data_IF_517716602553
#
_entry.id   IF_517716602553
#
_cell.length_a   1.000
_cell.length_b   1.000
_cell.length_c   1.000
_cell.angle_alpha   90.00
_cell.angle_beta   90.00
_cell.angle_gamma   90.00
#
_symmetry.space_group_name_H-M   'P 1'
#
loop_
_entity.id
_entity.type
_entity.pdbx_description
1 polymer ?
#
# COMPACT_ATOMS: atom_id res chain seq x y z
N UNK A 1 -10.30 -7.77 -16.58
CA UNK A 1 -9.90 -6.95 -16.42
C UNK A 1 -8.62 -6.76 -17.25
N UNK A 2 -7.45 -5.82 -17.67
CA UNK A 2 -6.44 -6.12 -19.19
C UNK A 2 -5.18 -5.83 -18.00
N UNK A 3 -4.07 -6.62 -18.11
CA UNK A 3 -2.78 -6.44 -17.82
C UNK A 3 -1.85 -5.86 -18.87
N UNK A 4 -1.65 -4.68 -18.82
CA UNK A 4 -0.73 -4.30 -19.76
C UNK A 4 1.00 -4.32 -19.37
N UNK A 5 1.63 -4.82 -20.14
CA UNK A 5 3.25 -5.15 -19.33
C UNK A 5 3.85 -4.15 -20.30
N UNK A 6 4.66 -3.01 -19.91
CA UNK A 6 5.38 -2.64 -20.82
C UNK A 6 6.26 -1.48 -19.92
N UNK A 7 6.97 -0.52 -20.78
CA UNK A 7 7.61 0.45 -20.38
C UNK A 7 6.49 1.75 -19.76
N UNK A 8 6.04 1.30 -18.67
CA UNK A 8 5.60 2.38 -17.77
C UNK A 8 6.28 2.80 -16.95
N UNK A 9 5.76 4.81 -15.64
CA UNK A 9 6.62 4.78 -14.92
C UNK A 9 6.13 4.10 -13.46
N UNK A 10 5.18 3.80 -13.24
CA UNK A 10 5.23 2.96 -11.93
C UNK A 10 3.77 1.65 -12.62
N UNK A 11 3.72 0.89 -11.43
CA UNK A 11 2.27 -0.52 -11.53
C UNK A 11 1.33 0.24 -10.62
N UNK A 12 0.35 -0.10 -11.35
CA UNK A 12 -0.90 0.55 -11.42
C UNK A 12 -1.93 -0.06 -11.74
N UNK A 13 -3.46 0.14 -10.93
CA UNK A 13 -4.55 -0.61 -11.72
C UNK A 13 -4.89 1.08 -11.39
N UNK A 14 -5.93 1.08 -12.66
CA UNK A 14 -6.22 2.35 -12.73
C UNK A 14 -7.85 2.02 -13.82
N UNK A 15 -9.26 2.37 -14.02
CA UNK A 15 -10.25 2.36 -14.42
C UNK A 15 -10.06 0.52 -15.15
N UNK A 16 -9.73 -0.27 -14.22
CA UNK A 16 -9.66 -1.71 -14.76
C UNK A 16 -8.60 -2.28 -15.82
N UNK A 17 -7.38 -1.45 -15.89
CA UNK A 17 -6.28 -1.62 -16.57
C UNK A 17 -5.41 -2.04 -15.52
N UNK A 18 -4.59 -2.91 -14.89
CA UNK A 18 -3.27 -3.10 -14.58
C UNK A 18 -2.05 -2.53 -15.75
N UNK A 19 -1.21 -1.26 -15.22
CA UNK A 19 -0.38 -1.09 -15.97
C UNK A 19 1.04 -1.97 -15.04
N UNK A 20 1.21 -3.00 -15.70
CA UNK A 20 2.16 -3.69 -15.41
C UNK A 20 3.79 -3.06 -15.79
N UNK A 21 4.98 -2.32 -14.73
CA UNK A 21 5.87 -1.63 -14.78
C UNK A 21 7.45 -2.96 -14.19
N UNK A 22 7.95 -3.20 -15.50
CA UNK A 22 8.91 -4.49 -15.13
C UNK A 22 10.37 -3.51 -14.60
N UNK A 23 11.09 -4.08 -14.03
CA UNK A 23 12.50 -3.47 -13.40
C UNK A 23 13.14 -3.43 -14.57
N UNK A 24 13.37 -4.74 -15.47
CA UNK A 24 14.37 -4.66 -16.64
C UNK A 24 13.92 -4.84 -17.53
N UNK A 25 12.69 -4.29 -18.35
CA UNK A 25 11.41 -4.50 -19.39
C UNK A 25 13.04 -4.16 -20.71
N UNK A 26 12.85 -5.63 -21.49
CA UNK A 26 11.79 -6.57 -21.81
C UNK A 26 12.18 -7.79 -21.00
N UNK A 27 12.99 -7.98 -20.02
CA UNK A 27 12.89 -9.45 -19.05
C UNK A 27 12.19 -8.74 -17.88
N UNK A 28 11.62 -10.26 -17.29
CA UNK A 28 10.68 -9.65 -16.39
C UNK A 28 11.53 -11.18 -15.23
N UNK A 29 11.07 -11.22 -13.90
CA UNK A 29 12.03 -11.75 -12.46
C UNK A 29 10.91 -12.55 -12.22
N UNK A 30 11.24 -13.55 -11.24
CA UNK A 30 10.37 -14.56 -10.65
C UNK A 30 9.67 -13.68 -9.83
N UNK A 31 9.62 -12.68 -9.67
CA UNK A 31 9.29 -12.03 -8.75
C UNK A 31 7.95 -11.27 -9.08
N UNK A 32 8.28 -10.71 -10.28
CA UNK A 32 7.65 -9.93 -11.24
C UNK A 32 6.14 -11.07 -11.95
N UNK A 33 7.01 -12.15 -12.14
CA UNK A 33 5.83 -13.06 -12.51
C UNK A 33 5.02 -13.36 -11.39
N UNK A 34 5.30 -13.71 -10.28
CA UNK A 34 4.63 -14.51 -9.18
C UNK A 34 3.80 -12.82 -8.68
N UNK A 35 3.98 -11.99 -8.43
CA UNK A 35 3.06 -10.64 -8.67
C UNK A 35 1.88 -10.66 -9.82
N UNK A 36 1.96 -11.02 -11.10
CA UNK A 36 1.15 -11.11 -11.99
C UNK A 36 0.18 -12.20 -11.97
N UNK A 37 0.88 -13.44 -11.87
CA UNK A 37 0.18 -14.73 -11.18
C UNK A 37 -0.95 -14.18 -10.09
N UNK A 38 -0.37 -13.62 -8.62
CA UNK A 38 -1.44 -12.94 -7.88
C UNK A 38 -2.63 -12.02 -8.18
N UNK A 39 -2.35 -11.33 -9.17
CA UNK A 39 -3.59 -10.25 -9.63
C UNK A 39 -3.84 -10.48 -10.48
N UNK A 40 -4.20 -12.17 -11.73
CA UNK A 40 -4.96 -13.33 -12.43
C UNK A 40 -5.81 -13.97 -11.35
N UNK A 41 -4.76 -14.10 -10.34
CA UNK A 41 -5.94 -15.56 -9.48
C UNK A 41 -6.85 -14.60 -8.34
N UNK A 42 -6.53 -13.05 -8.09
CA UNK A 42 -7.22 -12.73 -7.18
C UNK A 42 -8.52 -12.06 -7.60
N UNK A 43 -7.96 -11.61 -9.16
CA UNK A 43 -9.18 -11.35 -10.16
C UNK A 43 -10.15 -12.42 -10.72
N UNK A 44 -9.39 -13.87 -10.63
CA UNK A 44 -11.01 -15.08 -10.58
C UNK A 44 -11.02 -15.27 -9.86
N UNK A 45 -10.51 -15.13 -8.20
CA UNK A 45 -11.88 -15.31 -7.33
C UNK A 45 -12.65 -14.42 -7.21
N UNK A 46 -12.82 -13.11 -7.61
CA UNK A 46 -14.22 -12.09 -8.04
C UNK A 46 -14.61 -12.79 -9.20
N UNK A 47 -14.58 -13.69 -9.63
CA UNK A 47 -15.44 -13.97 -11.27
C UNK A 47 -14.75 -13.30 -11.94
N UNK A 48 -13.87 -12.39 -12.59
CA UNK A 48 -13.79 -11.43 -12.60
C UNK A 48 -12.12 -12.26 -13.86
N UNK A 49 -12.15 -12.19 -15.70
CA UNK A 49 -11.01 -12.72 -16.62
C UNK A 49 -10.17 -11.62 -16.59
N UNK A 50 -8.85 -12.20 -16.76
CA UNK A 50 -7.63 -11.21 -16.83
C UNK A 50 -7.19 -11.61 -18.56
N UNK A 51 -7.00 -10.44 -18.94
CA UNK A 51 -6.32 -10.00 -20.36
C UNK A 51 -5.18 -9.71 -20.77
N UNK A 52 -4.00 -10.52 -20.70
CA UNK A 52 -2.44 -9.94 -21.09
C UNK A 52 -2.76 -9.50 -22.55
N UNK A 53 -1.59 -7.83 -22.58
CA UNK A 53 -1.73 -7.23 -23.61
C UNK A 53 0.10 -7.15 -23.32
N UNK A 54 1.13 -7.06 -24.26
CA UNK A 54 2.56 -6.50 -24.26
C UNK A 54 2.81 -6.76 -25.66
N UNK A 55 3.85 -5.59 -26.07
CA UNK A 55 4.18 -5.33 -27.51
C UNK A 55 5.44 -6.37 -27.84
N UNK A 56 6.03 -6.77 -26.36
CA UNK A 56 7.25 -7.75 -26.77
C UNK A 56 6.66 -9.56 -27.07
N UNK A 57 6.36 -10.03 -28.11
CA UNK A 57 5.97 -11.30 -28.07
C UNK A 57 6.60 -12.28 -27.26
N UNK A 58 8.15 -11.96 -27.27
CA UNK A 58 9.11 -13.46 -26.53
C UNK A 58 8.54 -12.85 -24.92
N UNK A 59 8.59 -12.05 -24.27
CA UNK A 59 8.18 -11.71 -22.99
C UNK A 59 6.53 -12.12 -22.46
N UNK A 60 5.67 -11.74 -23.79
CA UNK A 60 4.38 -12.45 -23.61
C UNK A 60 4.43 -14.17 -23.74
N UNK A 61 4.59 -14.62 -24.39
CA UNK A 61 5.11 -15.78 -24.34
C UNK A 61 5.65 -16.64 -23.23
N UNK A 62 6.68 -15.75 -22.59
CA UNK A 62 7.37 -16.19 -21.18
C UNK A 62 6.03 -16.46 -20.12
N UNK A 63 5.35 -15.24 -20.20
CA UNK A 63 4.78 -14.79 -19.06
C UNK A 63 3.08 -15.63 -18.91
N UNK A 64 2.79 -16.22 -20.28
CA UNK A 64 2.24 -17.01 -20.61
C UNK A 64 2.31 -18.18 -20.14
N UNK A 65 3.53 -18.84 -20.50
CA UNK A 65 4.44 -19.80 -20.11
C UNK A 65 4.22 -20.44 -18.68
N UNK A 66 4.78 -19.56 -17.61
CA UNK A 66 5.48 -18.81 -16.71
C UNK A 66 3.57 -19.40 -15.81
N UNK A 67 2.41 -18.64 -16.21
CA UNK A 67 1.29 -18.88 -15.75
C UNK A 67 0.34 -20.49 -15.73
N UNK A 68 1.30 -21.05 -16.78
CA UNK A 68 0.81 -22.57 -16.71
C UNK A 68 1.40 -23.45 -15.88
N UNK A 69 2.19 -22.88 -15.05
CA UNK A 69 3.72 -23.42 -14.52
C UNK A 69 3.22 -22.65 -13.04
N UNK A 70 2.30 -22.07 -12.72
CA UNK A 70 1.97 -21.22 -11.81
C UNK A 70 2.89 -21.57 -9.91
N UNK A 71 2.82 -22.97 -9.94
CA UNK A 71 3.22 -23.64 -8.72
C UNK A 71 4.46 -22.99 -8.59
N UNK A 72 5.19 -22.90 -9.68
CA UNK A 72 6.79 -22.83 -9.91
C UNK A 72 7.23 -21.34 -8.69
N UNK A 73 5.86 -20.71 -9.12
CA UNK A 73 6.33 -18.81 -8.51
C UNK A 73 5.47 -18.84 -7.38
N UNK A 74 4.99 -19.62 -6.67
CA UNK A 74 3.85 -19.23 -5.39
C UNK A 74 4.94 -19.35 -3.95
N UNK A 75 6.20 -19.70 -4.33
CA UNK A 75 7.42 -19.55 -2.99
C UNK A 75 8.67 -18.83 -3.52
N UNK A 76 8.55 -18.09 -4.56
CA UNK A 76 9.21 -17.07 -5.45
C UNK A 76 9.26 -15.83 -3.98
N UNK A 77 10.28 -15.51 -3.24
CA UNK A 77 10.46 -14.94 -1.76
C UNK A 77 10.50 -13.63 -2.20
N UNK A 78 9.72 -12.44 -1.47
CA UNK A 78 10.12 -11.05 -2.09
C UNK A 78 11.36 -11.03 -1.76
N UNK A 79 11.78 -9.87 -3.02
CA UNK A 79 13.24 -9.58 -2.91
C UNK A 79 13.09 -8.24 -1.81
N UNK A 80 14.55 -7.93 -1.48
CA UNK A 80 14.60 -7.31 -0.13
C UNK A 80 13.96 -5.79 -0.58
N UNK A 81 14.39 -5.33 -1.96
CA UNK A 81 13.68 -4.35 -2.49
C UNK A 81 14.11 -4.44 -3.96
N UNK A 82 12.44 -3.63 -4.08
CA UNK A 82 12.01 -3.73 -5.58
C UNK A 82 11.89 -2.29 -6.05
N UNK A 83 12.76 -2.80 -7.18
CA UNK A 83 13.05 -1.53 -8.11
C UNK A 83 12.39 -1.90 -8.80
N UNK A 84 11.01 -1.95 -9.38
CA UNK A 84 10.23 -1.48 -10.56
C UNK A 84 9.84 -0.01 -9.86
N UNK A 85 9.35 0.43 -8.77
CA UNK A 85 9.25 1.86 -8.45
C UNK A 85 10.47 2.26 -7.93
N UNK A 86 10.82 3.25 -8.47
CA UNK A 86 11.67 4.01 -8.34
C UNK A 86 11.79 5.24 -7.79
N UNK A 87 9.79 6.03 -7.76
CA UNK A 87 9.62 7.18 -7.31
C UNK A 87 10.27 7.29 -5.86
N UNK A 88 11.14 6.61 -4.93
CA UNK A 88 11.45 6.50 -3.86
C UNK A 88 13.11 7.47 -4.13
N UNK A 89 13.20 8.86 -4.03
CA UNK A 89 14.53 9.80 -4.12
C UNK A 89 15.80 9.05 -3.01
N UNK A 90 15.39 8.37 -2.36
CA UNK A 90 16.50 7.95 -1.06
C UNK A 90 17.17 6.83 -1.64
N UNK A 91 16.05 5.47 -1.32
CA UNK A 91 15.92 4.60 -1.47
C UNK A 91 16.32 3.90 -3.52
N UNK A 92 15.50 4.61 -3.96
CA UNK A 92 15.27 3.98 -5.56
C UNK A 92 14.50 2.91 -5.91
N UNK A 93 14.10 2.57 -5.10
CA UNK A 93 12.61 1.09 -4.73
C UNK A 93 12.13 1.33 -3.47
N UNK A 94 11.11 0.19 -3.44
CA UNK A 94 10.54 -0.17 -2.49
C UNK A 94 11.27 -0.61 -1.10
N UNK A 95 11.13 -0.74 0.21
CA UNK A 95 12.23 -1.54 1.16
C UNK A 95 11.27 -2.87 1.26
N UNK A 96 11.46 -3.91 1.17
CA UNK A 96 10.19 -4.78 1.60
C UNK A 96 10.05 -5.30 2.81
N UNK A 97 10.70 -4.75 3.51
CA UNK A 97 10.99 -5.48 5.58
C UNK A 97 9.51 -4.72 5.99
N UNK A 98 8.97 -4.06 5.90
CA UNK A 98 7.89 -3.37 6.50
C UNK A 98 6.58 -3.00 5.56
N UNK A 99 5.58 -2.70 5.76
CA UNK A 99 4.47 -2.33 5.15
C UNK A 99 3.81 -1.20 6.62
N UNK A 100 3.07 -0.58 5.69
CA UNK A 100 2.28 0.86 6.41
C UNK A 100 0.67 0.68 5.48
N UNK A 101 -0.06 1.16 6.60
CA UNK A 101 -1.03 2.01 6.28
C UNK A 101 -1.31 3.26 6.87
N UNK A 102 -1.48 4.40 6.43
CA UNK A 102 -1.17 6.10 6.44
C UNK A 102 -2.38 6.30 6.18
N UNK A 103 -2.97 7.20 7.45
CA UNK A 103 -4.56 8.23 7.27
C UNK A 103 -4.77 8.95 7.96
N UNK A 104 -5.83 10.19 7.52
CA UNK A 104 -5.58 11.16 8.33
C UNK A 104 -6.05 11.14 9.85
N UNK A 105 -5.57 12.34 10.60
CA UNK A 105 -5.78 12.50 11.90
C UNK A 105 -6.67 11.95 12.42
N UNK A 106 -8.26 12.47 12.06
CA UNK A 106 -9.58 12.39 12.09
C UNK A 106 -9.78 10.73 12.56
N UNK A 107 -8.95 10.15 10.95
CA UNK A 107 -9.36 8.36 11.22
C UNK A 107 -8.51 7.47 11.93
N UNK A 108 -7.14 8.04 12.24
CA UNK A 108 -6.39 7.61 13.45
C UNK A 108 -7.19 7.74 14.62
N UNK A 109 -7.72 8.98 15.30
CA UNK A 109 -8.38 8.97 16.35
C UNK A 109 -9.31 7.60 16.43
N UNK A 110 -9.87 7.15 15.59
CA UNK A 110 -10.87 6.38 15.07
C UNK A 110 -10.16 4.82 15.72
N UNK A 111 -9.09 4.76 14.78
CA UNK A 111 -8.31 3.52 14.94
C UNK A 111 -8.02 3.53 16.40
N UNK A 112 -7.09 4.41 17.16
CA UNK A 112 -6.46 4.19 17.93
C UNK A 112 -7.78 3.84 18.98
N UNK A 113 -8.42 4.81 18.97
CA UNK A 113 -9.84 4.09 19.97
C UNK A 113 -10.24 2.80 20.06
N UNK A 114 -10.48 2.79 19.06
CA UNK A 114 -10.85 0.91 18.98
C UNK A 114 -9.83 -0.07 19.26
N UNK A 115 -8.98 0.62 18.73
CA UNK A 115 -7.42 -0.43 18.85
C UNK A 115 -7.07 -1.16 17.35
N UNK A 116 -7.89 -1.28 16.67
CA UNK A 116 -7.91 -1.79 15.60
C UNK A 116 -7.80 -1.03 13.83
N UNK A 117 -7.25 -1.84 12.71
CA UNK A 117 -7.63 -1.21 11.52
C UNK A 117 -8.61 -1.95 10.80
N UNK A 118 -10.04 -1.09 10.12
CA UNK A 118 -10.67 -1.72 9.73
C UNK A 118 -10.72 -1.64 7.79
N UNK A 119 -11.55 -2.56 6.98
CA UNK A 119 -11.72 -2.19 5.99
C UNK A 119 -12.65 -1.16 5.72
N UNK A 120 -12.55 -0.31 4.41
CA UNK A 120 -13.60 0.96 4.64
C UNK A 120 -14.51 0.41 4.64
N UNK A 121 -15.35 -0.67 4.37
CA UNK A 121 -16.93 -1.41 4.51
C UNK A 121 -17.26 -1.27 6.42
N UNK A 122 -16.31 -1.81 6.61
CA UNK A 122 -16.21 -1.83 8.20
C UNK A 122 -16.21 -0.63 9.07
N UNK A 123 -14.75 0.35 8.65
CA UNK A 123 -14.71 1.49 9.42
C UNK A 123 -16.23 2.21 8.86
N UNK A 124 -16.90 2.57 8.43
CA UNK A 124 -17.84 3.72 8.11
C UNK A 124 -19.21 3.07 7.71
N UNK A 125 -19.49 1.73 7.72
CA UNK A 125 -20.75 1.38 8.06
C UNK A 125 -21.90 2.04 6.80
N UNK A 126 -21.26 1.52 5.54
CA UNK A 126 -22.14 2.00 4.47
C UNK A 126 -22.36 1.01 3.57
N UNK A 127 -22.90 1.09 2.25
CA UNK A 127 -23.02 -0.26 1.69
C UNK A 127 -22.19 0.00 0.53
N UNK A 128 -21.39 -1.32 0.13
CA UNK A 128 -20.65 -0.89 -0.97
C UNK A 128 -20.63 0.04 -2.42
N UNK A 129 -22.22 -0.27 -2.89
CA UNK A 129 -22.71 0.61 -3.72
C UNK A 129 -22.63 2.22 -3.65
N UNK A 130 -22.69 2.59 -2.32
CA UNK A 130 -22.75 3.83 -1.67
C UNK A 130 -20.95 4.20 -1.83
N UNK A 131 -19.99 3.41 -1.35
CA UNK A 131 -18.41 3.16 -1.35
C UNK A 131 -18.10 3.50 -2.42
N UNK A 132 -18.14 2.92 -3.68
CA UNK A 132 -17.87 2.99 -4.97
C UNK A 132 -18.49 4.06 -6.05
N UNK A 133 -19.72 4.79 -5.02
CA UNK A 133 -20.27 5.83 -6.05
C UNK A 133 -19.56 7.31 -5.29
N UNK A 134 -18.44 7.29 -4.33
CA UNK A 134 -17.43 8.42 -4.06
C UNK A 134 -17.06 8.86 -4.99
N UNK A 135 -16.68 10.05 -4.84
CA UNK A 135 -15.66 10.96 -6.00
C UNK A 135 -14.01 10.27 -5.61
N UNK A 136 -14.22 9.70 -4.14
CA UNK A 136 -12.93 9.74 -3.73
C UNK A 136 -12.45 8.03 -4.37
N UNK A 137 -13.13 7.72 -4.75
CA UNK A 137 -13.05 6.46 -5.71
C UNK A 137 -12.80 6.75 -7.36
N UNK A 138 -11.71 7.41 -7.07
CA UNK A 138 -11.21 7.77 -8.48
C UNK A 138 -10.79 6.85 -9.31
N UNK A 139 -10.27 5.76 -8.96
CA UNK A 139 -9.67 5.07 -9.87
C UNK A 139 -10.59 3.93 -10.33
N UNK A 140 -11.91 4.30 -10.34
CA UNK A 140 -13.23 3.21 -10.19
C UNK A 140 -12.93 1.56 -10.02
N UNK A 141 -12.42 1.53 -8.38
CA UNK A 141 -11.95 0.15 -7.84
C UNK A 141 -13.27 -0.29 -7.55
N UNK A 142 -13.20 -1.70 -7.92
CA UNK A 142 -14.32 -2.56 -7.64
C UNK A 142 -15.09 -2.65 -6.43
N UNK A 143 -15.81 -3.26 -6.03
CA UNK A 143 -16.88 -3.43 -4.55
C UNK A 143 -15.70 -4.13 -3.73
N UNK A 144 -15.07 -5.49 -4.35
CA UNK A 144 -14.35 -6.03 -3.42
C UNK A 144 -13.06 -5.49 -2.59
N UNK A 145 -12.74 -4.33 -3.29
CA UNK A 145 -11.52 -3.36 -3.27
C UNK A 145 -11.74 -3.09 -1.18
N UNK A 146 -12.93 -2.38 -1.36
CA UNK A 146 -13.84 -2.12 0.03
C UNK A 146 -14.19 -3.08 1.39
N UNK A 147 -13.97 -3.90 1.11
CA UNK A 147 -13.75 -5.18 1.78
C UNK A 147 -12.12 -5.28 2.69
N UNK A 148 -11.39 -4.50 1.78
CA UNK A 148 -9.79 -4.88 2.39
C UNK A 148 -8.99 -3.35 3.25
N UNK A 149 -8.10 -3.93 4.01
CA UNK A 149 -7.33 -2.87 4.75
C UNK A 149 -6.24 -3.06 3.49
N UNK A 150 -5.66 -1.82 3.01
CA UNK A 150 -4.42 -1.92 1.94
C UNK A 150 -3.53 -1.22 2.63
N UNK A 151 -2.39 -1.79 2.15
CA UNK A 151 -1.02 -1.24 2.68
C UNK A 151 -0.12 -0.91 1.57
N UNK A 152 0.93 0.06 2.14
CA UNK A 152 1.73 -0.07 0.93
C UNK A 152 3.50 -0.34 1.45
N UNK A 153 4.14 -0.69 0.65
CA UNK A 153 5.59 -0.56 1.48
C UNK A 153 6.30 0.93 2.48
N UNK A 154 6.58 0.06 3.07
CA UNK A 154 7.18 1.18 4.45
C UNK A 154 7.83 2.20 3.57
N UNK A 155 8.66 2.69 3.03
CA UNK A 155 9.37 3.71 3.03
C UNK A 155 8.48 4.17 2.07
N UNK A 156 6.98 4.16 1.14
CA UNK A 156 6.29 4.63 0.32
C UNK A 156 5.86 6.34 0.33
N UNK A 157 5.53 6.79 -0.10
CA UNK A 157 5.00 8.08 -0.07
C UNK A 157 3.56 8.48 -0.36
N UNK A 158 3.21 7.26 -0.82
CA UNK A 158 1.71 7.22 -1.74
C UNK A 158 0.56 7.48 -0.74
N UNK A 159 0.84 6.79 0.75
CA UNK A 159 -0.52 6.95 1.89
C UNK A 159 -0.54 8.82 2.04
N UNK A 160 0.84 9.23 2.12
CA UNK A 160 0.48 10.67 2.45
C UNK A 160 0.27 11.62 1.47
N UNK A 161 0.58 11.20 -0.13
CA UNK A 161 -0.31 11.84 -0.79
C UNK A 161 -2.05 11.73 -0.91
N UNK A 162 -2.19 10.37 -0.69
CA UNK A 162 -3.58 10.28 -0.62
C UNK A 162 -4.16 11.29 0.40
N UNK A 163 -3.73 11.58 1.55
CA UNK A 163 -4.40 12.42 2.85
C UNK A 163 -4.20 13.27 2.17
N UNK A 164 -3.12 14.02 1.28
CA UNK A 164 -2.91 15.18 1.20
C UNK A 164 -4.25 15.67 -0.06
N UNK A 165 -4.50 14.87 -0.73
CA UNK A 165 -5.35 14.52 -2.18
C UNK A 165 -6.73 15.10 -0.99
N UNK A 166 -7.35 14.18 -0.32
CA UNK A 166 -8.29 14.10 0.67
C UNK A 166 -8.40 15.36 1.28
N UNK A 167 -7.83 15.87 2.06
CA UNK A 167 -7.43 17.35 2.80
C UNK A 167 -8.02 18.61 1.91
N UNK A 168 -7.26 18.21 0.49
CA UNK A 168 -7.55 19.65 -0.62
C UNK A 168 -8.83 19.46 -1.42
N UNK A 169 -9.28 18.05 -1.72
CA UNK A 169 -10.34 17.68 -2.32
C UNK A 169 -9.76 17.72 -4.03
N UNK A 170 -8.74 17.41 -4.27
CA UNK A 170 -7.91 17.95 -5.13
C UNK A 170 -6.80 17.12 -5.77
N UNK A 171 -6.42 16.75 -6.38
CA UNK A 171 -4.48 16.09 -6.90
C UNK A 171 -3.78 17.19 -6.11
N UNK A 172 -2.57 16.75 -5.33
CA UNK A 172 -1.80 17.91 -4.63
C UNK A 172 -0.78 18.04 -6.01
N UNK A 173 -0.24 19.25 -5.67
CA UNK A 173 0.88 19.95 -6.42
C UNK A 173 2.02 19.47 -5.80
N UNK A 174 3.20 20.00 -6.31
CA UNK A 174 4.73 20.10 -6.11
C UNK A 174 4.91 21.26 -4.74
N UNK A 175 4.06 22.01 -4.92
CA UNK A 175 3.54 22.93 -3.54
C UNK A 175 3.04 22.36 -2.00
N UNK A 176 2.40 21.47 -2.45
CA UNK A 176 1.15 20.97 -1.35
C UNK A 176 2.09 19.95 -0.93
N UNK A 177 2.85 19.40 -1.81
CA UNK A 177 3.42 18.05 -1.24
C UNK A 177 5.24 18.51 -0.83
N UNK A 178 4.97 19.65 -0.78
CA UNK A 178 6.73 20.41 -0.01
C UNK A 178 6.54 21.27 1.11
N UNK A 179 6.36 22.78 0.87
CA UNK A 179 5.72 23.74 2.00
C UNK A 179 4.51 23.83 2.22
N UNK A 180 3.50 23.02 1.68
CA UNK A 180 2.46 22.96 2.35
C UNK A 180 2.56 21.69 2.81
N UNK A 181 2.88 20.38 3.01
CA UNK A 181 3.07 19.39 3.03
C UNK A 181 2.10 19.20 4.83
N UNK A 182 1.22 18.10 4.66
CA UNK A 182 0.97 17.85 6.15
C UNK A 182 0.71 16.41 5.75
N UNK A 183 1.58 16.06 6.65
CA UNK A 183 2.03 14.07 7.00
C UNK A 183 0.57 13.80 7.50
N UNK A 184 0.53 12.32 7.00
CA UNK A 184 -0.74 11.51 7.77
C UNK A 184 0.11 10.87 8.79
N UNK A 185 -1.07 10.03 9.73
CA UNK A 185 -0.39 9.15 10.69
C UNK A 185 -0.29 7.43 10.09
N UNK A 186 1.00 7.46 10.27
CA UNK A 186 1.52 5.83 9.90
C UNK A 186 1.88 4.67 10.59
N UNK A 187 0.87 3.72 10.31
CA UNK A 187 0.55 2.49 11.42
C UNK A 187 1.44 1.76 10.47
N UNK A 188 3.05 1.12 11.22
CA UNK A 188 3.84 0.23 10.73
C UNK A 188 3.69 -1.18 11.17
N UNK A 189 4.06 -2.27 10.12
CA UNK A 189 3.63 -3.61 10.51
C UNK A 189 5.12 -4.16 9.73
N UNK A 190 5.09 -5.31 10.28
CA UNK A 190 6.63 -6.40 9.82
C UNK A 190 5.68 -7.01 8.73
N UNK A 191 6.31 -7.15 7.23
CA UNK A 191 6.02 -7.78 6.75
C UNK A 191 5.92 -9.31 6.23
N UNK A 192 6.95 -9.93 6.96
CA UNK A 192 7.07 -11.16 7.08
C UNK A 192 6.20 -11.73 8.46
N UNK A 193 5.35 -11.31 9.44
CA UNK A 193 4.82 -11.42 10.22
C UNK A 193 3.07 -11.44 9.49
N UNK A 194 2.81 -10.13 8.83
CA UNK A 194 1.13 -9.94 8.45
C UNK A 194 1.71 -11.22 6.90
N UNK A 195 2.37 -11.40 6.88
CA UNK A 195 1.76 -12.46 5.29
C UNK A 195 1.11 -13.71 6.49
N UNK A 196 1.43 -13.98 7.35
CA UNK A 196 0.88 -14.97 8.32
C UNK A 196 -0.65 -14.79 8.93
N UNK A 197 -1.16 -13.52 8.49
CA UNK A 197 -2.23 -13.10 8.91
C UNK A 197 -3.72 -14.08 8.11
N UNK A 198 -4.76 -15.01 8.54
CA UNK A 198 -5.42 -15.41 8.27
C UNK A 198 -6.02 -15.16 7.27
N UNK A 199 -6.13 -13.72 7.33
CA UNK A 199 -7.77 -12.98 5.91
C UNK A 199 -6.42 -11.95 5.35
N UNK A 200 -5.27 -12.43 5.12
CA UNK A 200 -4.54 -12.24 3.97
C UNK A 200 -4.51 -12.50 2.82
N UNK A 201 -4.49 -10.79 2.23
CA UNK A 201 -4.77 -11.78 0.58
C UNK A 201 -3.69 -10.64 -0.29
N UNK A 202 -3.42 -11.19 -1.66
CA UNK A 202 -2.43 -10.71 -2.48
C UNK A 202 -2.97 -10.68 -3.42
N UNK A 203 -2.76 -9.07 -4.12
CA UNK A 203 -3.63 -8.65 -5.33
C UNK A 203 -2.62 -8.45 -6.45
N UNK A 204 -1.51 -8.72 -6.00
CA UNK A 204 -0.29 -8.21 -7.31
C UNK A 204 -0.09 -7.21 -7.52
N UNK A 205 -0.72 -6.21 -7.13
CA UNK A 205 -0.51 -4.68 -7.18
C UNK A 205 0.14 -4.35 -5.02
N UNK A 206 -0.55 -4.61 -4.48
CA UNK A 206 0.01 -3.93 -3.40
C UNK A 206 0.86 -5.11 -2.43
N UNK A 207 1.40 -4.73 -1.65
CA UNK A 207 2.19 -5.93 -0.83
C UNK A 207 1.32 -6.88 -0.25
N UNK A 208 0.20 -6.20 0.38
CA UNK A 208 -0.81 -7.50 0.45
C UNK A 208 -2.17 -6.20 1.22
N UNK A 209 -3.37 -7.22 1.38
CA UNK A 209 -4.23 -6.44 1.63
C UNK A 209 -5.22 -7.71 2.93
N UNK A 210 -5.45 -7.38 3.77
CA UNK A 210 -6.14 -7.91 5.23
C UNK A 210 -7.91 -7.87 5.04
N UNK A 211 -8.49 -8.59 4.95
CA UNK A 211 -10.11 -8.79 4.90
C UNK A 211 -10.25 -8.02 6.27
N UNK A 212 -11.52 -7.17 6.15
CA UNK A 212 -12.36 -6.74 7.25
C UNK A 212 -11.71 -6.25 8.16
N UNK A 213 -10.30 -6.40 9.35
CA UNK A 213 -10.35 -5.99 10.45
C UNK A 213 -8.84 -6.72 10.54
N UNK A 214 -8.10 -5.45 11.51
CA UNK A 214 -6.72 -6.07 11.97
C UNK A 214 -6.49 -5.44 13.51
N UNK A 215 -6.23 -6.39 14.69
CA UNK A 215 -5.85 -5.95 15.85
C UNK A 215 -4.09 -5.10 15.96
N UNK A 216 -4.21 -3.71 16.47
CA UNK A 216 -3.42 -3.32 16.90
C UNK A 216 -2.20 -3.88 17.41
N UNK A 217 -3.23 -3.99 18.84
CA UNK A 217 -2.05 -5.07 19.79
C UNK A 217 -1.44 -6.14 19.22
N UNK A 218 -2.03 -7.27 18.29
CA UNK A 218 -1.01 -7.78 18.16
C UNK A 218 -0.39 -7.93 17.07
N UNK A 219 -0.71 -7.29 16.09
CA UNK A 219 0.17 -6.64 15.03
C UNK A 219 1.07 -5.44 14.78
N UNK A 220 0.80 -4.33 15.17
CA UNK A 220 1.22 -3.33 14.92
C UNK A 220 2.59 -3.00 15.75
N UNK A 221 3.53 -2.66 15.01
CA UNK A 221 5.12 -2.23 15.54
C UNK A 221 5.14 -1.26 15.87
N UNK A 222 4.53 0.17 15.06
CA UNK A 222 4.75 1.10 15.64
C UNK A 222 3.74 2.18 14.60
N UNK A 223 2.97 3.37 16.02
CA UNK A 223 2.34 4.49 14.94
C UNK A 223 3.64 5.68 14.68
N UNK A 224 3.75 5.98 13.76
CA UNK A 224 4.22 7.37 14.01
C UNK A 224 2.85 8.54 13.26
N UNK A 225 3.53 9.46 14.32
CA UNK A 225 2.84 10.67 14.63
C UNK A 225 3.21 11.92 14.42
N UNK A 226 3.06 12.67 13.41
CA UNK A 226 3.06 13.83 13.20
C UNK A 226 3.30 14.64 14.77
N UNK A 227 4.54 15.37 15.16
CA UNK A 227 4.87 15.80 16.44
C UNK A 227 3.32 17.10 16.80
N UNK A 228 2.75 18.00 16.09
CA UNK A 228 1.80 18.70 16.14
C UNK A 228 0.55 18.63 16.49
N UNK A 229 0.48 16.76 16.53
CA UNK A 229 -1.22 15.91 16.74
C UNK A 229 -0.91 15.30 18.21
N UNK A 230 0.56 15.44 19.05
CA UNK A 230 0.57 14.73 19.43
C UNK A 230 -0.56 15.09 20.82
N UNK A 231 -0.80 16.10 21.05
CA UNK A 231 -1.92 16.43 22.26
C UNK A 231 -3.43 16.02 21.56
N UNK A 232 -3.61 15.16 20.58
CA UNK A 232 -4.85 15.27 20.11
C UNK A 232 -5.03 13.44 20.28
N UNK A 233 -3.92 13.18 19.85
CA UNK A 233 -3.51 11.25 19.81
C UNK A 233 -3.28 11.07 21.22
N UNK A 234 -2.77 11.57 21.78
CA UNK A 234 -1.96 11.17 23.26
C UNK A 234 -3.50 10.56 24.27
N UNK A 235 -4.52 11.19 23.87
CA UNK A 235 -5.75 10.83 24.69
C UNK A 235 -6.38 9.68 24.52
N UNK A 236 -6.19 9.41 22.59
CA UNK A 236 -6.98 8.34 22.18
C UNK A 236 -6.07 7.08 22.15
N UNK A 237 -4.52 6.99 23.19
CA UNK A 237 -3.60 5.73 22.64
C UNK A 237 -4.26 4.94 23.83
N UNK A 238 -4.44 3.47 23.50
CA UNK A 238 -4.74 2.49 24.82
C UNK A 238 -3.14 1.98 25.02
N UNK A 239 -3.75 1.96 26.49
CA UNK A 239 -2.73 1.93 27.33
C UNK A 239 -1.60 0.58 26.29
N UNK A 240 -2.31 -0.72 25.69
CA UNK A 240 -1.28 -2.02 25.40
C UNK A 240 -0.23 -1.37 24.05
N UNK A 241 -0.64 -0.13 23.76
CA UNK A 241 0.14 0.54 22.24
C UNK A 241 1.03 1.59 22.98
N UNK A 242 0.26 2.25 23.84
CA UNK A 242 1.13 3.86 24.33
C UNK A 242 3.24 3.39 24.31
N UNK A 243 3.58 2.26 24.25
CA UNK A 243 4.76 2.25 23.83
C UNK A 243 5.39 2.10 22.56
N UNK A 244 4.23 2.14 21.66
CA UNK A 244 4.65 1.72 20.24
C UNK A 244 3.81 3.32 19.30
N UNK A 245 3.82 4.42 20.00
CA UNK A 245 3.53 5.71 19.30
C UNK A 245 4.47 6.73 19.62
N UNK A 246 4.97 6.89 18.66
CA UNK A 246 6.00 8.23 17.95
C UNK A 246 5.99 9.34 17.55
N UNK A 247 6.39 10.02 17.58
CA UNK A 247 6.16 11.25 17.40
C UNK A 247 7.24 12.19 16.71
N UNK A 248 7.19 12.38 15.67
CA UNK A 248 8.00 13.05 14.82
C UNK A 248 8.03 14.55 14.41
N UNK A 249 8.61 15.80 15.00
CA UNK A 249 8.52 16.85 14.07
C UNK A 249 8.97 16.39 12.30
N UNK A 250 7.82 17.49 11.77
CA UNK A 250 7.81 17.34 10.54
C UNK A 250 9.01 18.67 10.03
N UNK A 251 10.25 18.61 10.00
CA UNK A 251 11.00 19.16 9.49
C UNK A 251 11.66 19.18 8.54
N UNK A 252 10.67 18.72 7.33
CA UNK A 252 11.30 17.98 6.49
C UNK A 252 10.72 18.94 5.17
N UNK A 253 11.98 18.70 3.86
CA UNK A 253 11.47 19.62 2.73
C UNK A 253 10.19 19.82 1.63
N UNK A 254 10.12 18.33 1.77
CA UNK A 254 9.21 17.57 1.07
C UNK A 254 8.62 16.39 1.63
N UNK A 255 7.58 15.53 1.04
CA UNK A 255 6.91 14.23 1.32
C UNK A 255 8.01 13.51 1.10
N UNK A 256 9.56 13.40 0.20
CA UNK A 256 10.09 12.46 0.33
C UNK A 256 11.22 12.61 1.66
N UNK A 257 11.74 13.18 2.15
CA UNK A 257 12.14 13.73 3.33
C UNK A 257 11.81 13.14 4.41
N UNK A 258 10.28 13.23 4.28
CA UNK A 258 9.31 12.93 5.89
C UNK A 258 9.49 11.44 5.17
N UNK A 259 9.01 11.04 4.23
CA UNK A 259 9.16 9.34 3.81
C UNK A 259 10.27 8.63 4.54
N UNK A 260 11.67 8.93 4.05
CA UNK A 260 12.85 8.60 4.63
C UNK A 260 13.38 9.10 5.98
N UNK A 261 13.07 9.90 6.44
CA UNK A 261 13.09 10.36 7.80
C UNK A 261 12.31 8.72 9.00
N UNK A 262 11.23 9.04 8.52
CA UNK A 262 9.99 7.92 8.92
C UNK A 262 10.49 6.32 8.74
N UNK A 263 10.76 6.17 7.59
CA UNK A 263 11.50 4.98 7.61
C UNK A 263 12.71 4.44 8.21
N UNK A 264 13.57 5.23 8.44
CA UNK A 264 14.88 5.29 9.38
C UNK A 264 14.52 5.26 10.65
N UNK A 265 13.36 5.79 10.97
CA UNK A 265 12.94 5.52 12.64
C UNK A 265 12.30 4.40 12.76
N UNK A 266 11.54 3.71 11.75
CA UNK A 266 10.68 2.39 11.61
C UNK A 266 12.28 1.25 11.87
N UNK A 267 13.30 1.37 11.01
CA UNK A 267 14.62 0.10 11.10
C UNK A 267 15.19 0.75 11.90
N UNK A 268 15.23 1.40 12.55
CA UNK A 268 15.73 1.93 14.12
C UNK A 268 15.55 0.97 15.37
N UNK A 269 14.31 1.19 15.12
CA UNK A 269 12.85 0.13 16.54
C UNK A 269 13.24 -1.37 15.86
N UNK A 270 13.61 -1.67 14.58
CA UNK A 270 14.02 -2.87 14.65
C UNK A 270 15.08 -3.90 15.04
N UNK A 271 15.68 -3.15 15.65
CA UNK A 271 17.11 -3.31 15.63
C UNK A 271 17.14 -3.74 17.13
#
# INVERSE_FOLDING_TARGET
>A
MIIKIGKYDYTEVWDGVLYKKLSNYPQVSDWEIRTIIEFIDYESMYGRKCQLICEDKQLLQTIENSILEKEKFQRVPVPEKITECTACRYRKGCCTKFVCHTTSLENALKILKSGRLLSALRARNLTVNELMAEKRNAANDPADYFEYIMFTWGNCQAGDRLVMERKLDRFPTEQDLSRDFTPGVRFYFRYEDLIRHPNVVFDGVLPLKIRDELSLKDWCLAVIVPAEWEQDIEQEVPDNLAGRVIYLENDCKDIWDWSEKVYQKIESLDR
#
